data_IF_547006441915
#
_entry.id   IF_547006441915
#
_cell.length_a   1.000
_cell.length_b   1.000
_cell.length_c   1.000
_cell.angle_alpha   90.00
_cell.angle_beta   90.00
_cell.angle_gamma   90.00
#
_symmetry.space_group_name_H-M   'P 1'
#
loop_
_entity.id
_entity.type
_entity.pdbx_description
1 polymer ?
#
# COMPACT_ATOMS: atom_id res chain seq x y z
N UNK A 1 -24.57 -60.02 -52.13
CA UNK A 1 -25.65 -60.18 -51.32
C UNK A 1 -25.81 -58.84 -51.08
N UNK A 2 -26.44 -58.06 -50.64
CA UNK A 2 -26.53 -56.65 -49.58
C UNK A 2 -25.96 -55.64 -49.39
N UNK A 3 -25.95 -54.30 -50.14
CA UNK A 3 -26.51 -53.14 -49.56
C UNK A 3 -25.09 -52.10 -49.09
N UNK A 4 -24.94 -51.11 -49.52
CA UNK A 4 -24.69 -49.42 -49.62
C UNK A 4 -24.40 -49.21 -47.74
N UNK A 5 -23.69 -48.51 -47.81
CA UNK A 5 -23.34 -47.37 -46.98
C UNK A 5 -22.44 -46.17 -47.14
N UNK A 6 -23.65 -44.86 -47.25
CA UNK A 6 -23.09 -44.01 -47.44
C UNK A 6 -21.64 -43.36 -46.99
N UNK A 7 -20.65 -43.04 -47.41
CA UNK A 7 -19.94 -41.47 -47.27
C UNK A 7 -19.30 -41.08 -47.96
N UNK A 8 -19.58 -39.90 -48.26
CA UNK A 8 -19.37 -38.87 -49.50
C UNK A 8 -17.61 -38.32 -49.46
N UNK A 9 -17.07 -38.45 -50.20
CA UNK A 9 -15.86 -37.62 -50.97
C UNK A 9 -15.34 -37.23 -49.84
N UNK A 10 -13.88 -36.89 -49.77
CA UNK A 10 -13.40 -35.89 -49.03
C UNK A 10 -12.86 -34.65 -49.87
N UNK A 11 -12.32 -33.60 -49.74
CA UNK A 11 -11.74 -32.26 -50.11
C UNK A 11 -12.72 -31.35 -50.20
N UNK A 12 -11.92 -30.35 -49.42
CA UNK A 12 -10.98 -29.37 -49.12
C UNK A 12 -10.73 -27.89 -48.92
N UNK A 13 -10.10 -27.51 -48.40
CA UNK A 13 -9.87 -25.93 -48.27
C UNK A 13 -11.01 -25.37 -47.51
N UNK A 14 -10.25 -24.66 -46.43
CA UNK A 14 -9.14 -23.65 -46.26
C UNK A 14 -9.38 -22.84 -45.10
N UNK A 15 -8.38 -21.90 -44.65
CA UNK A 15 -8.24 -20.92 -44.19
C UNK A 15 -8.67 -20.72 -42.39
N UNK A 16 -7.65 -20.09 -41.51
CA UNK A 16 -8.01 -19.43 -40.80
C UNK A 16 -8.33 -19.25 -39.78
N UNK A 17 -7.65 -19.07 -38.41
CA UNK A 17 -7.84 -19.08 -37.38
C UNK A 17 -6.70 -18.71 -36.47
N UNK A 18 -6.08 -17.51 -36.46
CA UNK A 18 -5.45 -17.11 -35.70
C UNK A 18 -5.58 -16.99 -34.50
N UNK A 19 -5.55 -17.46 -33.60
CA UNK A 19 -6.02 -17.99 -32.06
C UNK A 19 -4.78 -17.17 -31.13
N UNK A 20 -4.79 -15.54 -31.31
CA UNK A 20 -4.60 -14.63 -30.25
C UNK A 20 -5.28 -15.24 -29.34
N UNK A 21 -4.48 -15.60 -28.41
CA UNK A 21 -4.89 -15.24 -26.99
C UNK A 21 -4.71 -14.26 -26.26
N UNK A 22 -5.90 -13.54 -26.11
CA UNK A 22 -6.33 -12.61 -25.20
C UNK A 22 -5.94 -13.16 -23.45
N UNK A 23 -5.28 -13.05 -23.06
CA UNK A 23 -4.99 -12.69 -21.90
C UNK A 23 -5.40 -11.67 -21.29
N UNK A 24 -6.00 -12.15 -20.23
CA UNK A 24 -6.33 -10.48 -19.70
C UNK A 24 -5.51 -9.96 -19.31
N UNK A 25 -5.21 -8.86 -19.86
CA UNK A 25 -4.24 -7.64 -18.84
C UNK A 25 -5.01 -7.61 -17.43
N UNK A 26 -4.47 -8.07 -16.37
CA UNK A 26 -4.78 -7.97 -14.89
C UNK A 26 -3.95 -7.01 -14.47
N UNK A 27 -5.16 -5.36 -14.73
CA UNK A 27 -4.86 -4.06 -14.48
C UNK A 27 -4.65 -4.39 -12.97
N UNK A 28 -3.64 -4.49 -12.30
CA UNK A 28 -3.48 -4.27 -10.62
C UNK A 28 -3.84 -2.56 -10.49
N UNK A 29 -5.27 -2.66 -10.15
CA UNK A 29 -5.59 -1.61 -9.58
C UNK A 29 -5.04 -1.79 -8.04
N UNK A 30 -4.07 -0.20 -8.35
CA UNK A 30 -3.47 -0.18 -7.67
C UNK A 30 -4.81 0.07 -6.17
N UNK A 31 -4.81 -0.20 -4.99
CA UNK A 31 -5.73 -0.45 -4.13
C UNK A 31 -6.03 0.65 -3.10
N UNK A 32 -6.01 2.44 -4.22
CA UNK A 32 -5.57 3.61 -3.20
C UNK A 32 -6.70 3.86 -1.99
N UNK A 33 -6.10 3.20 -1.08
CA UNK A 33 -6.50 2.72 0.26
C UNK A 33 -6.34 4.46 0.46
N UNK A 34 -7.19 4.64 1.22
CA UNK A 34 -7.87 5.97 1.18
C UNK A 34 -7.10 6.49 2.53
N UNK A 35 -6.19 7.12 2.66
CA UNK A 35 -5.25 7.53 3.89
C UNK A 35 -5.45 7.61 5.20
N UNK A 36 -4.91 7.01 5.77
CA UNK A 36 -5.35 6.64 7.55
C UNK A 36 -5.13 8.67 7.89
N UNK A 37 -6.27 8.80 9.43
CA UNK A 37 -5.90 10.13 9.85
C UNK A 37 -4.58 10.34 10.00
N UNK A 38 -3.81 9.56 10.69
CA UNK A 38 -2.31 9.87 11.32
C UNK A 38 -1.63 10.05 10.31
N UNK A 39 -1.86 9.45 9.13
CA UNK A 39 -1.21 9.66 7.58
C UNK A 39 -1.26 11.15 7.36
N UNK A 40 -2.23 11.71 7.24
CA UNK A 40 -2.85 13.05 6.93
C UNK A 40 -2.19 14.29 7.66
N UNK A 41 -2.55 13.95 8.97
CA UNK A 41 -2.07 14.47 10.19
C UNK A 41 -0.42 15.01 10.42
N UNK A 42 0.15 13.72 9.87
CA UNK A 42 1.70 13.57 9.70
C UNK A 42 2.59 14.53 8.20
N UNK A 43 1.71 13.86 7.47
CA UNK A 43 1.60 14.48 6.16
C UNK A 43 1.43 16.34 6.15
N UNK A 44 0.90 16.90 6.74
CA UNK A 44 0.46 18.16 7.01
C UNK A 44 1.11 19.02 7.78
N UNK A 45 1.81 18.10 8.81
CA UNK A 45 1.84 19.26 10.01
C UNK A 45 3.42 18.61 10.34
N UNK A 46 4.12 16.97 9.84
CA UNK A 46 5.66 17.04 10.26
C UNK A 46 6.57 17.43 9.49
N UNK A 47 6.11 17.36 8.41
CA UNK A 47 7.40 16.89 6.97
C UNK A 47 7.65 18.91 6.60
N UNK A 48 7.20 19.36 7.34
CA UNK A 48 7.60 21.04 6.64
C UNK A 48 9.39 21.20 7.76
N UNK A 49 9.29 20.16 8.79
CA UNK A 49 10.36 20.72 9.81
C UNK A 49 11.27 18.77 9.93
N UNK A 50 10.38 17.94 9.52
CA UNK A 50 11.14 16.86 9.21
C UNK A 50 11.07 15.84 8.31
N UNK A 51 12.37 15.92 7.24
CA UNK A 51 12.53 15.61 5.90
C UNK A 51 12.66 13.53 6.26
N UNK A 52 12.78 13.31 5.24
CA UNK A 52 13.38 11.72 5.18
C UNK A 52 14.86 11.59 6.20
N UNK A 53 16.02 12.99 6.02
CA UNK A 53 17.15 12.90 6.91
C UNK A 53 16.76 13.07 8.12
N UNK A 54 15.49 14.07 8.36
CA UNK A 54 15.56 13.64 10.10
C UNK A 54 15.23 12.67 10.90
N UNK A 55 14.45 11.96 10.54
CA UNK A 55 14.02 10.83 11.07
C UNK A 55 15.21 9.49 11.31
N UNK A 56 16.57 9.97 10.91
CA UNK A 56 17.76 9.17 11.07
C UNK A 56 18.25 9.85 12.34
N UNK A 57 18.51 10.86 12.76
CA UNK A 57 18.56 11.53 14.02
C UNK A 57 17.55 10.67 15.27
N UNK A 58 16.40 11.31 14.67
CA UNK A 58 15.33 10.80 15.76
C UNK A 58 15.32 9.56 16.58
N UNK A 59 15.90 8.62 15.37
CA UNK A 59 15.87 7.05 15.63
C UNK A 59 16.67 6.97 16.76
N UNK A 60 17.42 7.45 17.22
CA UNK A 60 18.33 7.74 18.28
C UNK A 60 17.43 7.43 19.63
N UNK A 61 16.67 8.07 19.40
CA UNK A 61 15.71 8.08 20.96
C UNK A 61 14.71 7.98 20.79
N UNK A 62 13.79 7.09 19.51
CA UNK A 62 13.24 6.66 20.21
C UNK A 62 13.55 4.68 19.66
N UNK A 63 13.58 4.19 21.13
CA UNK A 63 13.54 2.70 21.24
C UNK A 63 12.54 1.66 20.97
N UNK A 64 11.34 2.17 21.96
CA UNK A 64 9.93 1.28 22.10
C UNK A 64 8.69 2.19 21.66
N UNK A 65 7.41 1.96 21.92
CA UNK A 65 6.54 2.05 21.34
C UNK A 65 6.16 3.10 22.23
N UNK A 66 6.38 3.32 23.61
CA UNK A 66 6.51 4.61 24.50
C UNK A 66 7.36 5.47 24.09
N UNK A 67 8.42 5.97 24.10
CA UNK A 67 9.09 6.59 22.98
C UNK A 67 8.74 7.23 22.09
N UNK A 68 8.28 6.35 21.01
CA UNK A 68 7.89 6.84 19.65
C UNK A 68 6.88 8.22 20.27
N UNK A 69 5.68 7.77 20.57
CA UNK A 69 4.84 8.67 21.31
C UNK A 69 4.97 9.49 22.13
N UNK A 70 6.34 9.63 22.83
CA UNK A 70 6.85 10.98 23.21
C UNK A 70 7.23 12.17 22.39
N UNK A 71 7.45 11.24 21.54
CA UNK A 71 8.12 12.22 20.63
C UNK A 71 7.06 12.82 19.76
N UNK A 72 6.32 12.20 19.46
CA UNK A 72 4.98 12.52 18.68
C UNK A 72 4.55 13.82 19.03
N UNK A 73 4.15 13.26 20.71
CA UNK A 73 3.72 14.35 21.48
C UNK A 73 4.61 15.93 21.52
N UNK A 74 5.61 15.80 22.14
CA UNK A 74 6.40 16.93 22.22
C UNK A 74 6.46 17.85 20.54
N UNK A 75 6.74 17.11 19.60
CA UNK A 75 6.87 17.70 18.37
C UNK A 75 5.23 18.40 18.23
N UNK A 76 4.26 17.45 18.19
CA UNK A 76 2.86 18.09 18.12
C UNK A 76 2.92 20.13 19.11
N UNK A 77 3.26 19.71 20.12
CA UNK A 77 3.43 20.72 21.42
C UNK A 77 4.26 22.18 20.59
N UNK A 78 5.65 21.95 20.40
CA UNK A 78 6.25 22.37 19.58
C UNK A 78 5.65 23.17 18.29
N UNK A 79 4.82 22.52 17.74
CA UNK A 79 4.68 23.10 16.71
C UNK A 79 2.73 23.71 17.30
N UNK A 80 2.45 23.92 18.45
CA UNK A 80 1.13 24.41 18.80
C UNK A 80 -0.22 23.69 18.53
N UNK A 81 0.05 22.31 18.27
CA UNK A 81 -0.98 21.82 17.14
C UNK A 81 -1.97 21.11 18.03
N UNK A 82 -1.71 21.33 19.50
CA UNK A 82 -3.43 20.78 20.53
C UNK A 82 -4.13 19.36 20.08
N UNK A 83 -3.26 18.67 19.89
CA UNK A 83 -3.79 17.10 19.27
C UNK A 83 -4.08 16.42 20.57
N UNK A 84 -5.10 15.73 20.70
CA UNK A 84 -5.69 14.94 21.26
C UNK A 84 -4.68 13.55 21.74
N UNK A 85 -4.72 12.42 22.47
CA UNK A 85 -3.79 11.30 22.44
C UNK A 85 -4.57 10.66 21.73
N UNK A 86 -5.60 10.28 21.37
CA UNK A 86 -6.45 9.64 19.82
C UNK A 86 -4.98 10.03 18.67
N UNK A 87 -4.94 11.35 18.54
CA UNK A 87 -4.67 12.07 17.36
C UNK A 87 -3.11 11.40 17.54
N UNK A 88 -2.69 12.00 18.48
CA UNK A 88 -0.90 11.46 19.11
C UNK A 88 -0.70 9.51 18.76
N UNK A 89 -1.82 8.82 19.35
CA UNK A 89 -1.80 7.62 18.68
C UNK A 89 -2.01 7.29 17.59
N UNK A 90 -3.04 7.63 16.28
CA UNK A 90 -3.21 7.65 15.36
C UNK A 90 -1.75 8.01 14.23
N UNK A 91 -0.60 8.87 14.85
CA UNK A 91 0.35 9.13 14.39
C UNK A 91 1.12 8.47 14.49
N UNK A 92 1.50 7.95 15.67
CA UNK A 92 2.48 6.91 16.09
C UNK A 92 2.56 6.05 15.39
N UNK A 93 1.12 5.88 15.74
CA UNK A 93 0.94 3.56 14.62
C UNK A 93 1.23 4.25 12.91
N UNK A 94 0.84 5.07 12.66
CA UNK A 94 1.26 5.69 10.92
C UNK A 94 3.12 5.30 11.04
N UNK A 95 3.95 6.24 11.99
CA UNK A 95 4.83 6.77 11.98
C UNK A 95 5.69 4.81 12.18
N UNK A 96 5.15 4.05 13.26
CA UNK A 96 5.62 2.87 13.42
C UNK A 96 5.53 1.90 12.23
N UNK A 97 3.98 2.04 11.20
CA UNK A 97 4.10 0.73 10.09
C UNK A 97 5.04 2.02 8.93
N UNK A 98 5.48 3.22 9.00
CA UNK A 98 6.03 3.78 7.88
C UNK A 98 8.04 3.70 7.78
N UNK A 99 8.66 3.67 9.54
CA UNK A 99 9.48 4.33 9.70
C UNK A 99 9.96 3.29 10.68
N UNK A 100 9.07 2.92 11.69
CA UNK A 100 9.43 1.69 12.95
C UNK A 100 8.95 0.60 13.09
N UNK A 101 9.41 0.31 12.35
CA UNK A 101 8.65 -1.34 11.82
C UNK A 101 9.25 -2.52 12.97
N UNK A 102 9.88 -2.31 13.35
CA UNK A 102 10.48 -3.04 14.84
C UNK A 102 9.64 -3.14 15.80
N UNK A 103 9.18 -2.05 16.53
CA UNK A 103 8.74 -1.47 17.47
C UNK A 103 7.50 -2.48 17.56
N UNK A 104 6.72 -2.76 18.50
CA UNK A 104 5.42 -3.14 19.05
C UNK A 104 4.82 -2.35 20.06
N UNK A 105 3.57 -2.03 19.48
CA UNK A 105 2.76 -1.35 20.11
C UNK A 105 2.25 -2.12 21.60
N UNK A 106 1.74 -1.15 22.21
CA UNK A 106 1.13 -1.89 23.54
C UNK A 106 -0.13 -2.50 23.46
#
# INVERSE_FOLDING_TARGET
MARAGKSIWPRLIAAVGMAVLAAPLAVAADDERAPSRGELLYATHCIACHDRELHWRDRRLVSDWRSLRAEVRRWQEMASLRWSDEEIEEVARFLQLRHYRQLTPE
#
